data_IF_365843173335
#
_entry.id   IF_365843173335
#
_cell.length_a   1.000
_cell.length_b   1.000
_cell.length_c   1.000
_cell.angle_alpha   90.00
_cell.angle_beta   90.00
_cell.angle_gamma   90.00
#
_symmetry.space_group_name_H-M   'P 1'
#
loop_
_entity.id
_entity.type
_entity.pdbx_description
1 polymer ?
#
# COMPACT_ATOMS: atom_id res chain seq x y z
N UNK A 1 -4.00 22.23 7.15
CA UNK A 1 -4.96 21.35 6.70
C UNK A 1 -4.88 19.71 7.91
N UNK A 2 -5.88 18.89 7.49
CA UNK A 2 -5.25 17.93 8.66
C UNK A 2 -5.63 16.82 7.44
N UNK A 3 -4.54 16.01 7.94
CA UNK A 3 -4.93 14.62 7.19
C UNK A 3 -6.15 13.65 7.12
N UNK A 4 -6.88 14.01 7.93
CA UNK A 4 -8.13 13.12 7.98
C UNK A 4 -8.83 14.18 8.24
N UNK A 5 -10.34 13.63 7.23
CA UNK A 5 -11.53 14.51 7.37
C UNK A 5 -11.99 14.73 8.51
N UNK A 6 -12.56 16.10 8.56
CA UNK A 6 -13.15 16.36 10.34
C UNK A 6 -14.34 15.40 10.60
N UNK A 7 -15.15 15.07 10.16
CA UNK A 7 -15.88 13.94 10.51
C UNK A 7 -15.18 12.55 10.93
N UNK A 8 -13.79 11.87 10.63
CA UNK A 8 -13.11 10.69 11.10
C UNK A 8 -12.40 11.28 12.68
N UNK A 9 -12.12 12.90 12.76
CA UNK A 9 -11.62 12.89 13.53
C UNK A 9 -11.56 12.28 15.20
N UNK A 10 -12.97 12.47 15.23
CA UNK A 10 -13.37 12.18 16.35
C UNK A 10 -13.20 10.27 16.56
N UNK A 11 -12.76 9.74 15.45
CA UNK A 11 -12.52 8.17 15.52
C UNK A 11 -11.31 7.60 15.45
N UNK A 12 -10.34 8.87 15.70
CA UNK A 12 -8.84 8.68 15.84
C UNK A 12 -8.69 8.12 17.30
N UNK A 13 -7.43 6.98 16.89
CA UNK A 13 -7.20 6.17 17.84
C UNK A 13 -5.47 6.61 18.99
N UNK A 14 -5.20 6.85 19.65
CA UNK A 14 -3.94 7.45 19.71
C UNK A 14 -2.67 5.97 19.47
N UNK A 15 -1.75 6.53 18.76
CA UNK A 15 -0.89 5.64 17.98
C UNK A 15 0.05 4.17 18.88
N UNK A 16 -0.05 5.26 20.21
CA UNK A 16 0.61 4.32 21.05
C UNK A 16 -0.48 3.26 22.26
N UNK A 17 -1.68 3.77 22.55
CA UNK A 17 -2.93 2.84 22.93
C UNK A 17 -3.29 1.49 21.52
N UNK A 18 -3.42 2.00 20.72
CA UNK A 18 -3.69 0.83 19.42
C UNK A 18 -2.57 0.32 19.35
N UNK A 19 -1.23 0.51 19.02
CA UNK A 19 -0.03 -0.36 19.26
C UNK A 19 0.11 -1.19 20.46
N UNK A 20 -0.23 -1.07 21.23
CA UNK A 20 -0.18 -1.73 22.73
C UNK A 20 -1.79 -2.69 22.51
N UNK A 21 -2.64 -2.45 22.02
CA UNK A 21 -3.69 -3.23 21.66
C UNK A 21 -3.62 -4.30 20.09
N UNK A 22 -2.83 -3.53 19.24
CA UNK A 22 -2.52 -4.21 18.32
C UNK A 22 -1.52 -5.81 18.50
N UNK A 23 -0.82 -5.50 19.14
CA UNK A 23 0.58 -6.85 19.88
C UNK A 23 -0.41 -7.24 20.66
N UNK A 24 -1.34 -6.83 21.60
CA UNK A 24 -2.22 -7.87 22.33
C UNK A 24 -3.08 -8.63 21.83
N UNK A 25 -3.50 -8.63 19.96
CA UNK A 25 -4.30 -9.71 19.41
C UNK A 25 -3.39 -10.48 18.79
N UNK A 26 -2.22 -10.95 18.94
CA UNK A 26 -1.34 -11.75 19.15
C UNK A 26 -1.30 -12.49 20.05
N UNK A 27 -1.48 -14.30 19.92
CA UNK A 27 -1.38 -15.17 21.25
C UNK A 27 -0.13 -15.50 21.11
N UNK A 28 1.20 -15.66 20.66
CA UNK A 28 2.32 -15.99 20.58
C UNK A 28 3.20 -15.15 20.95
N UNK A 29 3.97 -15.26 21.97
CA UNK A 29 5.26 -14.68 22.14
C UNK A 29 6.26 -14.05 21.06
N UNK A 30 6.38 -15.10 20.35
CA UNK A 30 7.38 -14.97 19.72
C UNK A 30 6.49 -14.25 18.18
N UNK A 31 5.11 -14.02 18.08
CA UNK A 31 5.01 -12.82 17.61
C UNK A 31 5.04 -11.51 17.49
N UNK A 32 4.35 -11.73 18.38
CA UNK A 32 4.20 -9.96 19.95
C UNK A 32 5.86 -9.49 19.65
N UNK A 33 6.75 -10.00 20.02
CA UNK A 33 8.32 -9.89 20.04
C UNK A 33 8.89 -9.39 18.46
N UNK A 34 8.47 -9.67 17.54
CA UNK A 34 8.91 -9.72 15.97
C UNK A 34 7.75 -8.57 15.83
N UNK A 35 6.83 -8.13 16.33
CA UNK A 35 6.05 -6.90 16.18
C UNK A 35 6.47 -5.98 16.56
N UNK A 36 6.75 -6.08 18.07
CA UNK A 36 6.98 -4.76 18.82
C UNK A 36 9.04 -4.66 18.14
N UNK A 37 9.47 -5.31 17.99
CA UNK A 37 11.16 -5.39 16.88
C UNK A 37 10.40 -4.05 15.56
N UNK A 38 9.33 -4.57 15.13
CA UNK A 38 9.13 -3.38 13.51
C UNK A 38 8.71 -2.41 13.83
N UNK A 39 7.99 -1.75 15.09
CA UNK A 39 7.67 -0.61 15.60
C UNK A 39 8.84 -0.05 15.92
N UNK A 40 9.66 -0.41 16.88
CA UNK A 40 11.51 -0.15 17.67
C UNK A 40 12.12 0.05 15.92
N UNK A 41 11.98 -1.02 15.22
CA UNK A 41 12.86 -0.43 13.73
C UNK A 41 12.43 0.69 13.21
N UNK A 42 10.62 1.17 13.36
CA UNK A 42 10.02 2.27 13.21
C UNK A 42 10.69 3.50 13.68
N UNK A 43 10.83 3.32 15.05
CA UNK A 43 11.12 4.58 15.68
C UNK A 43 12.42 4.84 15.50
N UNK A 44 13.41 3.69 15.45
CA UNK A 44 15.37 3.95 15.44
C UNK A 44 14.75 4.95 13.52
N UNK A 45 14.24 4.12 12.64
CA UNK A 45 14.45 5.12 11.61
C UNK A 45 14.14 6.61 11.70
N UNK A 46 13.27 7.24 11.99
CA UNK A 46 12.55 8.51 12.62
C UNK A 46 13.65 9.12 13.36
N UNK A 47 14.07 8.86 14.21
CA UNK A 47 15.60 9.02 15.17
C UNK A 47 16.65 9.22 14.48
N UNK A 48 16.77 8.39 13.68
CA UNK A 48 18.19 8.15 13.11
C UNK A 48 18.06 9.47 11.54
N UNK A 49 16.94 9.77 11.40
CA UNK A 49 17.11 10.74 9.92
C UNK A 49 16.26 12.04 10.18
N UNK A 50 16.43 12.01 11.57
CA UNK A 50 15.27 13.23 12.22
C UNK A 50 13.67 13.13 11.02
N UNK A 51 13.45 12.46 11.18
CA UNK A 51 12.11 12.79 9.91
C UNK A 51 11.24 12.03 10.79
N UNK A 52 10.16 12.75 11.10
CA UNK A 52 9.07 12.16 11.75
C UNK A 52 8.13 11.19 11.06
N UNK A 53 7.25 10.20 11.36
CA UNK A 53 6.58 9.48 10.49
C UNK A 53 5.53 9.20 11.89
N UNK A 54 4.21 9.81 11.54
CA UNK A 54 3.04 9.71 12.15
C UNK A 54 2.04 8.99 11.73
N UNK A 55 1.03 8.13 12.79
CA UNK A 55 -0.08 7.22 12.53
C UNK A 55 -0.75 7.82 13.02
N UNK A 56 -2.17 8.03 12.28
CA UNK A 56 -3.12 7.86 12.66
C UNK A 56 -4.57 6.83 12.26
N UNK A 57 -4.79 6.28 13.40
CA UNK A 57 -5.54 5.24 13.70
C UNK A 57 -6.73 5.26 13.78
N UNK A 58 -7.79 4.84 12.53
CA UNK A 58 -9.24 5.26 12.18
C UNK A 58 -10.00 3.94 12.95
N UNK A 59 -10.87 4.13 13.68
CA UNK A 59 -11.58 3.06 14.23
C UNK A 59 -12.82 3.10 12.98
N UNK A 60 -12.76 2.76 12.10
CA UNK A 60 -13.82 2.95 11.05
C UNK A 60 -13.35 1.81 9.87
N UNK A 61 -14.43 1.81 8.95
CA UNK A 61 -13.87 0.21 8.14
C UNK A 61 -13.18 1.08 7.32
N UNK A 62 -13.27 2.30 6.40
CA UNK A 62 -12.41 3.09 5.21
C UNK A 62 -12.12 4.37 6.29
N UNK A 63 -10.85 5.19 6.07
CA UNK A 63 -10.26 6.14 5.70
C UNK A 63 -10.54 7.14 4.72
N UNK A 64 -10.72 8.39 4.82
CA UNK A 64 -10.93 9.54 3.78
C UNK A 64 -9.68 10.59 4.35
N UNK A 65 -8.97 10.80 3.01
CA UNK A 65 -8.23 11.79 3.23
C UNK A 65 -8.53 12.73 2.61
N UNK A 66 -8.06 14.32 3.40
CA UNK A 66 -8.63 15.29 3.41
C UNK A 66 -9.38 15.85 2.00
N UNK A 67 -8.98 15.44 0.61
CA UNK A 67 -9.63 15.57 -0.66
C UNK A 67 -9.63 14.11 -1.53
N UNK A 68 -9.29 12.91 -0.83
CA UNK A 68 -9.11 11.57 -1.49
C UNK A 68 -10.49 10.70 -1.25
N UNK A 69 -10.39 9.48 -2.38
CA UNK A 69 -11.94 8.68 -1.94
C UNK A 69 -11.45 8.11 -0.22
N UNK A 70 -12.18 7.15 -0.04
CA UNK A 70 -12.08 6.28 1.01
C UNK A 70 -11.48 5.12 0.95
N UNK A 71 -10.61 4.72 1.36
CA UNK A 71 -9.32 3.71 1.40
C UNK A 71 -9.34 3.23 2.78
N UNK A 72 -8.53 1.94 2.67
CA UNK A 72 -8.17 1.41 3.73
C UNK A 72 -7.34 1.68 4.79
N UNK A 73 -6.81 2.75 4.01
CA UNK A 73 -5.17 3.30 4.67
C UNK A 73 -4.02 3.49 3.35
N UNK A 74 -3.43 4.44 3.66
CA UNK A 74 -2.52 5.47 2.60
C UNK A 74 -1.20 6.18 3.40
N UNK A 75 0.05 6.10 3.06
CA UNK A 75 1.21 6.75 3.28
C UNK A 75 1.13 8.36 2.49
N UNK A 76 0.98 9.12 2.87
CA UNK A 76 1.24 10.48 2.70
C UNK A 76 1.85 11.79 3.17
N UNK A 77 2.16 12.53 2.30
CA UNK A 77 3.39 13.39 3.11
C UNK A 77 2.10 14.80 3.22
N UNK A 78 2.17 15.38 4.37
CA UNK A 78 1.06 16.54 4.58
C UNK A 78 1.98 17.66 5.74
N UNK A 79 2.18 19.07 4.87
CA UNK A 79 2.91 20.13 5.44
C UNK A 79 4.01 19.41 6.47
N UNK A 80 4.80 18.67 5.04
CA UNK A 80 6.32 18.89 5.52
C UNK A 80 7.00 17.29 6.82
N UNK A 81 5.22 16.31 7.03
CA UNK A 81 5.30 15.46 7.89
C UNK A 81 4.91 14.43 7.14
N UNK A 82 5.55 12.74 7.12
CA UNK A 82 4.95 11.78 7.10
C UNK A 82 3.79 11.15 7.73
N UNK A 83 2.72 10.79 7.34
CA UNK A 83 1.54 10.52 7.25
C UNK A 83 1.18 8.68 7.38
N UNK A 84 1.09 8.16 8.30
CA UNK A 84 0.23 6.54 7.76
C UNK A 84 -0.88 6.37 8.45
N UNK A 85 -2.30 6.29 7.76
CA UNK A 85 -3.62 6.67 7.53
C UNK A 85 -3.92 4.79 7.87
N UNK A 86 -5.03 4.16 8.79
CA UNK A 86 -5.11 2.97 8.85
C UNK A 86 -6.61 3.27 9.24
N UNK A 87 -7.50 2.75 8.39
CA UNK A 87 -8.73 2.10 9.04
C UNK A 87 -8.93 0.71 9.65
N UNK A 88 -9.43 0.91 11.08
CA UNK A 88 -9.16 -0.88 11.64
C UNK A 88 -10.46 -2.15 11.86
N UNK A 89 -11.46 -1.21 11.61
CA UNK A 89 -13.06 -1.62 11.80
C UNK A 89 -13.02 -2.74 10.84
N UNK A 90 -13.16 -4.10 11.33
CA UNK A 90 -13.64 -5.50 10.51
C UNK A 90 -12.40 -6.16 9.72
N UNK A 91 -10.71 -5.41 10.21
CA UNK A 91 -9.93 -6.32 9.36
C UNK A 91 -9.15 -6.82 10.36
N UNK A 92 -8.62 -7.89 9.30
CA UNK A 92 -8.04 -9.45 10.46
C UNK A 92 -6.49 -8.45 10.90
N UNK A 93 -5.92 -8.88 11.68
CA UNK A 93 -4.59 -8.75 12.12
C UNK A 93 -3.60 -9.02 11.04
N UNK A 94 -3.60 -9.63 10.50
CA UNK A 94 -2.33 -10.11 9.30
C UNK A 94 -2.52 -9.23 8.47
N UNK A 95 -4.08 -9.20 7.89
CA UNK A 95 -4.33 -7.87 6.79
C UNK A 95 -3.40 -6.45 7.19
N UNK A 96 -4.20 -6.07 8.86
CA UNK A 96 -3.28 -4.72 9.06
C UNK A 96 -1.88 -5.11 9.08
N UNK A 97 -1.38 -5.90 9.95
CA UNK A 97 -0.03 -6.07 9.61
C UNK A 97 0.98 -5.93 8.18
N UNK A 98 0.26 -6.84 7.38
CA UNK A 98 1.13 -6.72 5.74
C UNK A 98 0.47 -5.42 5.10
N UNK A 99 -0.54 -4.52 5.56
CA UNK A 99 -0.53 -3.08 5.43
C UNK A 99 0.00 -1.89 6.00
N UNK A 100 1.09 -2.39 7.51
CA UNK A 100 1.31 -1.32 8.30
C UNK A 100 3.20 -1.43 7.24
N UNK A 101 3.48 -2.96 7.25
CA UNK A 101 4.94 -3.27 6.68
C UNK A 101 4.67 -2.44 5.18
N UNK A 102 3.86 -2.15 4.53
CA UNK A 102 3.44 -1.75 3.20
C UNK A 102 4.01 -0.05 3.38
N UNK A 103 2.82 0.14 3.72
CA UNK A 103 3.12 1.81 3.94
C UNK A 103 4.32 2.45 4.71
N UNK A 104 4.86 1.53 5.52
CA UNK A 104 6.29 1.89 6.46
C UNK A 104 7.45 1.93 5.17
N UNK A 105 7.59 1.02 3.93
CA UNK A 105 8.21 0.70 2.98
C UNK A 105 8.12 1.82 2.22
N UNK A 106 7.15 2.25 1.95
CA UNK A 106 6.67 3.56 1.11
C UNK A 106 7.49 4.63 1.75
N UNK A 107 7.20 5.12 2.79
CA UNK A 107 7.82 5.84 3.99
C UNK A 107 9.72 5.25 3.66
N UNK A 108 10.53 4.38 3.64
CA UNK A 108 11.64 4.08 3.11
C UNK A 108 12.39 4.92 1.95
N UNK A 109 11.28 4.27 1.13
CA UNK A 109 11.31 4.66 -0.83
C UNK A 109 11.36 6.46 -0.60
N UNK A 110 10.50 7.21 0.57
CA UNK A 110 10.84 8.69 0.21
C UNK A 110 11.74 9.18 0.76
N UNK A 111 12.09 8.86 1.92
CA UNK A 111 13.55 8.89 2.95
C UNK A 111 14.46 8.52 1.50
N UNK A 112 14.90 7.63 1.04
CA UNK A 112 15.77 7.29 0.10
C UNK A 112 16.06 8.29 -0.77
N UNK A 113 14.72 8.80 -1.47
CA UNK A 113 14.45 9.75 -2.29
C UNK A 113 15.03 10.91 -1.68
N UNK A 114 15.10 10.97 -0.47
CA UNK A 114 15.26 12.96 0.19
C UNK A 114 17.05 12.71 0.39
N UNK A 115 17.13 11.49 1.00
CA UNK A 115 18.79 11.36 0.90
C UNK A 115 19.81 11.02 0.06
N UNK A 116 19.10 10.76 -1.43
CA UNK A 116 19.92 10.47 -2.17
C UNK A 116 19.98 11.67 -3.30
N UNK A 117 19.30 12.79 -2.85
CA UNK A 117 19.20 13.71 -3.65
C UNK A 117 18.26 13.47 -5.19
N UNK A 118 17.39 12.19 -5.00
CA UNK A 118 16.87 12.10 -6.48
C UNK A 118 15.28 12.71 -6.40
N UNK A 119 15.44 13.06 -6.94
CA UNK A 119 13.72 14.31 -7.03
C UNK A 119 13.20 12.95 -7.68
N UNK A 120 12.20 12.30 -6.86
CA UNK A 120 11.25 11.69 -7.79
C UNK A 120 10.05 12.60 -8.77
N UNK A 121 10.42 12.64 -10.35
CA UNK A 121 9.75 13.76 -10.73
C UNK A 121 8.66 12.57 -11.11
N UNK A 122 7.20 13.07 -10.34
CA UNK A 122 5.97 12.42 -10.51
C UNK A 122 5.61 13.22 -11.77
N UNK A 123 5.03 13.24 -13.35
CA UNK A 123 4.60 13.58 -14.28
C UNK A 123 3.60 13.97 -14.21
N UNK A 124 2.66 15.00 -14.22
CA UNK A 124 1.13 15.51 -14.40
C UNK A 124 0.36 13.98 -14.24
N UNK A 125 0.87 13.21 -15.44
CA UNK A 125 -0.38 11.63 -15.45
C UNK A 125 0.04 10.69 -14.56
N UNK A 126 1.58 10.99 -13.61
CA UNK A 126 1.27 10.14 -12.69
C UNK A 126 0.60 10.86 -11.76
N UNK A 127 0.75 11.97 -11.07
CA UNK A 127 -0.07 12.28 -10.13
C UNK A 127 -1.23 12.26 -10.47
N UNK A 128 -2.70 11.81 -11.59
CA UNK A 128 -3.84 11.84 -11.77
C UNK A 128 -4.01 10.53 -11.66
N UNK A 129 -3.21 9.35 -11.86
CA UNK A 129 -3.25 8.54 -11.98
C UNK A 129 -3.22 7.88 -10.44
N UNK A 130 -2.20 8.18 -9.89
CA UNK A 130 -1.97 8.02 -8.24
C UNK A 130 -3.50 8.67 -7.82
N UNK A 131 -3.56 9.82 -7.53
CA UNK A 131 -4.77 10.63 -7.21
C UNK A 131 -5.85 10.18 -7.59
N UNK A 132 -6.85 9.09 -8.34
CA UNK A 132 -7.85 9.32 -8.81
C UNK A 132 -8.44 7.91 -9.22
N UNK A 133 -9.27 7.09 -8.43
CA UNK A 133 -9.45 5.55 -8.48
C UNK A 133 -10.70 5.93 -9.39
N UNK A 134 -10.77 7.15 -10.02
CA UNK A 134 -12.32 7.77 -10.98
C UNK A 134 -11.42 7.90 -12.42
N UNK A 135 -10.53 8.55 -12.53
CA UNK A 135 -9.64 9.54 -13.68
C UNK A 135 -8.78 8.21 -14.57
N UNK A 136 -8.56 7.07 -14.04
CA UNK A 136 -8.25 5.92 -14.83
C UNK A 136 -8.85 5.99 -15.86
N UNK A 137 -10.27 6.20 -16.37
CA UNK A 137 -10.93 5.94 -17.37
C UNK A 137 -10.72 6.72 -18.72
N UNK A 138 -11.71 7.04 -19.39
CA UNK A 138 -12.09 8.10 -20.88
C UNK A 138 -11.54 9.33 -20.22
N UNK A 139 -11.32 10.28 -19.31
CA UNK A 139 -10.55 11.22 -19.06
C UNK A 139 -8.97 11.05 -19.22
N UNK A 140 -8.34 10.58 -18.56
CA UNK A 140 -6.90 10.50 -18.85
C UNK A 140 -6.57 10.12 -20.37
N UNK A 141 -7.74 9.05 -20.68
CA UNK A 141 -7.34 8.51 -22.23
C UNK A 141 -7.49 9.63 -22.82
N UNK A 142 -7.79 10.72 -22.74
CA UNK A 142 -8.82 11.78 -24.01
C UNK A 142 -7.79 13.14 -23.25
N UNK A 143 -7.13 12.90 -22.06
CA UNK A 143 -5.94 13.86 -22.19
C UNK A 143 -4.68 13.89 -22.69
N UNK A 144 -4.11 12.46 -22.67
CA UNK A 144 -3.14 12.47 -22.56
C UNK A 144 -2.89 11.10 -23.62
N UNK A 145 -1.43 10.98 -24.29
CA UNK A 145 -0.99 10.47 -25.45
C UNK A 145 -1.05 8.53 -24.62
N UNK A 146 -1.74 7.85 -25.50
CA UNK A 146 -1.89 6.34 -24.86
C UNK A 146 -0.21 5.80 -24.44
N UNK A 147 0.95 6.15 -24.87
CA UNK A 147 2.06 5.87 -24.43
C UNK A 147 2.50 6.67 -23.27
N UNK A 148 2.14 7.44 -22.86
CA UNK A 148 2.40 8.19 -21.94
C UNK A 148 1.90 7.73 -20.50
N UNK A 149 0.46 7.59 -20.75
CA UNK A 149 -0.30 6.32 -20.08
C UNK A 149 0.03 5.42 -19.48
N UNK A 150 0.99 4.35 -20.12
CA UNK A 150 1.51 3.10 -20.39
C UNK A 150 2.59 3.19 -19.23
N UNK A 151 3.54 4.24 -19.73
CA UNK A 151 5.01 4.62 -18.86
C UNK A 151 4.13 5.16 -18.01
N UNK A 152 3.62 6.01 -17.25
CA UNK A 152 3.13 6.17 -16.22
C UNK A 152 2.73 4.99 -15.49
N UNK A 153 1.90 4.01 -15.92
CA UNK A 153 1.16 2.77 -15.03
C UNK A 153 2.67 1.66 -14.80
N UNK A 154 3.87 1.86 -15.92
CA UNK A 154 5.03 0.99 -15.71
C UNK A 154 5.79 1.51 -14.22
N UNK A 155 5.91 2.45 -14.19
CA UNK A 155 6.59 3.15 -13.16
C UNK A 155 5.66 3.30 -11.75
N UNK A 156 4.45 3.34 -12.04
CA UNK A 156 3.63 2.81 -10.38
C UNK A 156 3.75 1.50 -10.44
N UNK A 157 3.73 0.37 -11.27
CA UNK A 157 4.27 -1.01 -10.85
C UNK A 157 5.32 -1.32 -10.27
N UNK A 158 6.54 -0.66 -11.18
CA UNK A 158 8.04 -0.65 -10.62
C UNK A 158 7.85 0.43 -9.16
N UNK A 159 7.63 0.95 -9.26
CA UNK A 159 7.51 1.69 -7.99
C UNK A 159 7.04 0.66 -6.68
N UNK A 160 5.83 0.02 -6.65
CA UNK A 160 5.21 -0.96 -5.76
C UNK A 160 5.84 -2.16 -5.83
N UNK A 161 6.26 -2.17 -7.20
CA UNK A 161 7.10 -3.85 -6.90
C UNK A 161 8.37 -3.59 -5.65
N UNK A 162 9.12 -2.16 -5.88
CA UNK A 162 10.27 -1.99 -4.78
C UNK A 162 9.80 -2.24 -3.55
N UNK A 163 8.22 -1.58 -3.06
CA UNK A 163 8.00 -1.43 -2.17
C UNK A 163 7.80 -2.66 -1.50
N UNK A 164 7.09 -3.79 -2.22
CA UNK A 164 6.61 -4.78 -1.85
C UNK A 164 8.37 -5.93 -1.99
N UNK A 165 9.46 -6.07 -2.45
CA UNK A 165 10.53 -6.63 -2.19
C UNK A 165 10.74 -5.99 -0.95
N UNK A 166 10.99 -5.02 -0.66
CA UNK A 166 11.06 -4.20 0.75
C UNK A 166 10.85 -5.03 1.81
N UNK A 167 8.65 -5.16 1.46
CA UNK A 167 7.97 -5.57 2.97
C UNK A 167 8.50 -7.40 2.88
N UNK A 168 8.64 -7.66 2.04
CA UNK A 168 9.08 -9.41 2.20
C UNK A 168 10.48 -9.33 2.55
N UNK A 169 11.24 -8.35 2.72
CA UNK A 169 12.46 -8.31 3.34
C UNK A 169 12.49 -7.73 4.78
N UNK A 170 11.64 -6.85 5.28
CA UNK A 170 10.86 -6.63 6.48
C UNK A 170 10.25 -8.09 7.46
N UNK A 171 9.16 -8.76 6.47
CA UNK A 171 9.05 -9.75 7.10
C UNK A 171 9.86 -10.75 7.07
N UNK A 172 10.94 -11.07 6.29
CA UNK A 172 11.84 -12.25 6.60
C UNK A 172 12.77 -11.89 7.73
N UNK A 173 13.22 -10.70 7.83
CA UNK A 173 14.66 -9.87 9.16
C UNK A 173 13.77 -9.88 10.41
N UNK A 174 12.60 -9.56 10.29
CA UNK A 174 11.58 -9.78 11.98
C UNK A 174 11.17 -10.77 12.28
N UNK A 175 11.36 -11.57 10.97
CA UNK A 175 10.79 -12.65 11.14
C UNK A 175 9.31 -12.61 11.22
N UNK A 176 7.98 -11.86 10.63
CA UNK A 176 7.01 -11.36 11.40
C UNK A 176 5.93 -12.76 10.55
N UNK A 177 4.86 -12.58 11.79
CA UNK A 177 4.01 -13.64 11.34
C UNK A 177 2.54 -13.26 10.00
N UNK A 178 3.90 -13.49 9.31
CA UNK A 178 3.07 -13.14 7.61
C UNK A 178 3.50 -14.35 6.85
N UNK A 179 2.43 -14.81 6.17
CA UNK A 179 2.67 -15.85 5.46
C UNK A 179 3.27 -15.87 4.06
N UNK A 180 4.67 -16.03 3.99
CA UNK A 180 5.22 -15.15 2.78
C UNK A 180 4.56 -15.59 1.88
N UNK A 181 4.52 -16.92 1.36
CA UNK A 181 3.86 -16.93 -0.17
C UNK A 181 2.27 -16.40 -0.46
N UNK A 182 1.68 -16.43 0.84
CA UNK A 182 0.61 -16.00 0.55
C UNK A 182 0.62 -14.72 0.45
N UNK A 183 1.45 -13.76 1.34
CA UNK A 183 1.38 -12.54 0.53
C UNK A 183 2.79 -12.39 -0.40
N UNK A 184 3.19 -13.08 -1.57
CA UNK A 184 3.51 -12.87 -2.41
C UNK A 184 2.38 -12.56 -3.32
N UNK A 185 1.62 -13.94 -3.48
CA UNK A 185 0.61 -13.95 -4.04
C UNK A 185 -0.37 -12.46 -3.99
N UNK A 186 -0.49 -12.11 -3.00
CA UNK A 186 -1.78 -10.99 -2.98
C UNK A 186 -1.10 -9.82 -3.54
N UNK A 187 0.24 -9.60 -2.88
CA UNK A 187 1.10 -8.35 -4.28
C UNK A 187 1.41 -8.62 -5.65
N UNK A 188 0.95 -10.33 -5.64
CA UNK A 188 1.62 -10.10 -7.19
C UNK A 188 0.43 -10.00 -8.06
N UNK A 189 -1.28 -9.95 -7.64
CA UNK A 189 -2.59 -10.06 -8.11
C UNK A 189 -2.45 -8.68 -7.78
N UNK A 190 -2.34 -7.59 -6.77
CA UNK A 190 -1.99 -6.58 -7.30
C UNK A 190 -1.68 -5.39 -7.59
N UNK A 191 -0.40 -6.16 -8.14
CA UNK A 191 0.40 -5.70 -9.35
C UNK A 191 -0.40 -6.40 -10.96
N UNK A 192 -0.99 -6.91 -10.92
CA UNK A 192 -1.96 -7.66 -11.89
C UNK A 192 -3.11 -6.57 -12.24
N UNK A 193 -3.61 -6.18 -11.04
CA UNK A 193 -4.77 -4.96 -11.27
C UNK A 193 -4.29 -3.80 -11.67
N UNK A 194 -3.00 -3.15 -11.28
CA UNK A 194 -2.78 -1.88 -12.26
C UNK A 194 -2.67 -2.20 -13.55
N UNK A 195 -1.89 -3.14 -14.11
CA UNK A 195 -2.12 -3.46 -15.45
C UNK A 195 -3.96 -3.46 -16.25
N UNK A 196 -4.91 -4.03 -15.44
CA UNK A 196 -6.40 -5.10 -15.90
C UNK A 196 -6.84 -3.53 -15.18
N UNK A 197 -6.43 -2.61 -14.68
CA UNK A 197 -7.26 -1.27 -14.65
C UNK A 197 -6.99 -0.04 -15.30
N UNK A 198 -5.83 -0.50 -16.29
CA UNK A 198 -5.49 0.65 -17.19
C UNK A 198 -6.39 -0.51 -18.26
N UNK A 199 -6.68 -1.35 -18.53
CA UNK A 199 -7.33 -1.92 -19.80
C UNK A 199 -9.06 -1.56 -20.04
N UNK A 200 -9.50 -1.96 -18.66
CA UNK A 200 -10.72 -1.82 -18.22
C UNK A 200 -11.46 -0.15 -18.20
N UNK A 201 -10.14 1.06 -17.59
CA UNK A 201 -10.90 1.89 -17.38
C UNK A 201 -11.45 2.11 -15.94
N UNK A 202 -11.18 1.73 -14.89
CA UNK A 202 -11.91 1.53 -14.04
C UNK A 202 -11.26 0.69 -12.91
N UNK A 203 -11.60 0.68 -11.53
CA UNK A 203 -11.08 -0.08 -10.40
C UNK A 203 -11.75 -1.20 -10.27
N UNK A 204 -11.16 -2.48 -9.39
CA UNK A 204 -12.31 -3.37 -9.55
C UNK A 204 -13.19 -3.06 -8.71
N UNK A 205 -14.20 -4.23 -9.17
CA UNK A 205 -15.20 -4.47 -8.37
C UNK A 205 -15.41 -5.25 -6.69
N UNK A 206 -13.82 -6.62 -7.18
CA UNK A 206 -13.46 -7.05 -5.67
C UNK A 206 -12.35 -7.30 -6.18
N UNK A 207 -11.63 -7.17 -4.68
CA UNK A 207 -10.22 -6.88 -4.73
C UNK A 207 -9.36 -7.95 -4.90
N UNK A 208 -8.57 -8.27 -6.17
CA UNK A 208 -7.75 -9.51 -6.61
C UNK A 208 -6.91 -9.88 -5.50
N UNK A 209 -6.66 -8.76 -4.56
CA UNK A 209 -5.63 -9.76 -3.05
C UNK A 209 -6.76 -10.69 -2.04
N UNK A 210 -7.97 -10.70 -2.18
CA UNK A 210 -9.34 -11.15 -1.85
C UNK A 210 -9.81 -12.58 -2.48
N UNK A 211 -9.69 -12.70 -3.97
CA UNK A 211 -10.77 -13.66 -4.81
C UNK A 211 -9.76 -14.80 -5.16
N UNK A 212 -9.96 -15.76 -4.44
CA UNK A 212 -9.07 -17.16 -4.86
C UNK A 212 -9.12 -17.48 -6.20
N UNK A 213 -9.78 -17.01 -6.37
CA UNK A 213 -9.46 -17.73 -8.80
C UNK A 213 -8.45 -16.81 -9.00
N UNK A 214 -8.03 -15.74 -8.26
CA UNK A 214 -6.98 -14.95 -9.24
C UNK A 214 -5.70 -15.25 -8.36
N UNK A 215 -5.74 -15.36 -6.91
CA UNK A 215 -4.70 -16.05 -6.03
C UNK A 215 -4.42 -17.45 -6.27
N UNK A 216 -4.82 -18.24 -6.99
CA UNK A 216 -4.66 -19.19 -7.09
C UNK A 216 -3.53 -19.40 -8.66
N UNK A 217 -3.63 -18.54 -9.46
CA UNK A 217 -3.21 -18.48 -10.75
C UNK A 217 -2.06 -17.62 -10.45
N UNK A 218 -1.52 -16.73 -9.80
CA UNK A 218 -0.15 -15.92 -9.47
C UNK A 218 0.84 -17.03 -8.39
N UNK A 219 1.72 -16.26 -9.06
CA UNK A 219 2.70 -17.41 -8.46
C UNK A 219 2.95 -17.25 -6.74
N UNK A 220 3.73 -18.14 -6.47
CA UNK A 220 3.98 -18.01 -4.67
C UNK A 220 5.50 -17.18 -4.68
N UNK A 221 5.79 -16.79 -5.27
CA UNK A 221 6.99 -15.95 -5.20
C UNK A 221 7.00 -14.09 -5.69
N UNK A 222 7.20 -13.66 -5.34
CA UNK A 222 6.92 -11.85 -5.41
C UNK A 222 7.83 -11.90 -7.13
N UNK A 223 7.00 -11.37 -8.39
CA UNK A 223 7.20 -11.81 -9.75
C UNK A 223 7.21 -10.33 -10.10
N UNK A 224 8.33 -10.19 -11.43
CA UNK A 224 8.70 -9.09 -11.79
C UNK A 224 7.67 -8.47 -12.92
N UNK A 225 7.25 -7.14 -13.07
CA UNK A 225 6.10 -6.46 -13.72
C UNK A 225 5.74 -7.12 -14.95
N UNK A 226 7.18 -7.19 -15.34
CA UNK A 226 6.96 -7.17 -17.43
C UNK A 226 6.65 -9.55 -17.55
N UNK A 227 6.71 -10.04 -16.36
CA UNK A 227 6.33 -11.27 -16.33
C UNK A 227 4.70 -11.07 -16.29
N UNK A 228 4.36 -10.28 -15.17
CA UNK A 228 2.91 -10.04 -15.34
C UNK A 228 2.22 -10.23 -16.22
N UNK A 229 2.54 -9.49 -17.03
CA UNK A 229 2.34 -8.55 -18.73
C UNK A 229 1.91 -9.87 -19.59
N UNK A 230 3.06 -10.42 -19.79
CA UNK A 230 2.78 -11.65 -20.43
C UNK A 230 1.50 -12.55 -20.16
N UNK A 231 1.18 -12.79 -18.69
CA UNK A 231 0.02 -13.78 -17.96
C UNK A 231 -1.04 -13.40 -17.77
N UNK A 232 -1.24 -12.57 -18.66
CA UNK A 232 -2.56 -11.80 -18.71
C UNK A 232 -3.66 -12.59 -18.48
N UNK A 233 -4.54 -12.23 -17.08
CA UNK A 233 -5.56 -13.59 -16.76
C UNK A 233 -7.12 -13.04 -16.84
N UNK A 234 -7.95 -14.51 -17.42
CA UNK A 234 -8.87 -14.27 -17.60
C UNK A 234 -9.50 -14.07 -16.52
N UNK A 235 -9.03 -14.88 -15.37
CA UNK A 235 -10.07 -14.70 -13.97
C UNK A 235 -9.74 -13.72 -13.22
N UNK A 236 -8.77 -12.41 -13.61
CA UNK A 236 -8.82 -11.04 -12.74
C UNK A 236 -9.90 -10.47 -13.66
N UNK A 237 -9.90 -10.17 -15.07
CA UNK A 237 -11.12 -10.22 -15.42
C UNK A 237 -12.31 -10.46 -15.57
N UNK A 238 -12.83 -11.82 -15.61
CA UNK A 238 -14.03 -12.25 -15.23
C UNK A 238 -14.49 -11.88 -13.44
N UNK A 239 -13.57 -11.98 -12.56
CA UNK A 239 -13.99 -12.02 -11.23
C UNK A 239 -13.88 -10.66 -10.21
N UNK A 240 -13.13 -10.02 -11.17
CA UNK A 240 -12.88 -8.52 -10.70
C UNK A 240 -13.33 -7.50 -11.22
N UNK A 241 -13.25 -7.62 -12.41
CA UNK A 241 -13.98 -6.15 -13.16
C UNK A 241 -15.72 -7.04 -13.70
#
# INVERSE_FOLDING_TARGET
>A
MNPISNEQQSCIVPFNQWRDEFINMWNCEVHKSAIVNLFEEIENKQKKRNTPLNFYIVNDERVKFSDGDETIGGFEQFNDEFVICLAVKGKDREELLEFICHEYCHFLQELDAIFNNRKIILTEVDKIITNSHEAMGIEVKSKFEKRDVLASYKRMIEHEYDCNLRVLDIIKSLRLPLDYEKTCKRMNAYHLFHYAAFYKGRWYRNDPAKVTAVLDTVESTLTTPQELESQFEENMFKECF
#
